data_IF_160673701252
#
_entry.id   IF_160673701252
#
_cell.length_a   1.000
_cell.length_b   1.000
_cell.length_c   1.000
_cell.angle_alpha   90.00
_cell.angle_beta   90.00
_cell.angle_gamma   90.00
#
_symmetry.space_group_name_H-M   'P 1'
#
loop_
_entity.id
_entity.type
_entity.pdbx_description
1 polymer ?
#
# COMPACT_ATOMS: atom_id res chain seq x y z
N UNK A 1 23.84 -22.95 -41.48
CA UNK A 1 24.31 -21.16 -40.23
C UNK A 1 22.77 -21.22 -40.16
N UNK A 2 23.16 -21.51 -38.78
CA UNK A 2 21.66 -21.59 -38.03
C UNK A 2 20.79 -20.19 -37.63
N UNK A 3 19.26 -20.17 -37.85
CA UNK A 3 18.43 -19.52 -37.56
C UNK A 3 17.94 -20.03 -36.62
N UNK A 4 18.48 -19.95 -35.46
CA UNK A 4 17.55 -20.45 -34.23
C UNK A 4 16.70 -18.70 -33.51
N UNK A 5 15.61 -19.07 -34.47
CA UNK A 5 14.13 -18.27 -34.20
C UNK A 5 14.23 -18.56 -32.21
N UNK A 6 14.58 -17.07 -32.08
CA UNK A 6 14.52 -17.07 -30.24
C UNK A 6 12.51 -16.96 -30.10
N UNK A 7 12.17 -17.66 -30.33
CA UNK A 7 10.45 -17.47 -29.42
C UNK A 7 10.73 -17.06 -27.94
N UNK A 8 10.67 -16.11 -28.22
CA UNK A 8 10.19 -15.38 -26.86
C UNK A 8 8.93 -16.26 -26.01
N UNK A 9 8.81 -16.57 -25.12
CA UNK A 9 7.97 -17.19 -25.03
C UNK A 9 6.70 -16.19 -24.87
N UNK A 10 5.45 -16.62 -25.34
CA UNK A 10 4.25 -15.14 -25.05
C UNK A 10 4.20 -15.02 -23.66
N UNK A 11 4.58 -13.85 -22.87
CA UNK A 11 4.60 -13.22 -22.09
C UNK A 11 3.14 -12.91 -22.57
N UNK A 12 1.95 -13.30 -22.37
CA UNK A 12 0.52 -12.43 -22.32
C UNK A 12 0.65 -11.47 -21.05
N UNK A 13 1.43 -10.26 -21.34
CA UNK A 13 0.66 -9.34 -20.18
C UNK A 13 -0.33 -9.23 -20.12
N UNK A 14 -1.44 -10.12 -19.06
CA UNK A 14 -2.67 -10.11 -18.43
C UNK A 14 -2.53 -8.82 -18.04
N UNK A 15 -3.49 -7.57 -18.72
CA UNK A 15 -3.33 -6.30 -18.09
C UNK A 15 -3.57 -5.75 -16.97
N UNK A 16 -2.68 -6.20 -15.54
CA UNK A 16 -3.21 -6.62 -14.27
C UNK A 16 -2.68 -5.28 -14.13
N UNK A 17 -3.45 -4.06 -14.02
CA UNK A 17 -2.77 -2.76 -13.14
C UNK A 17 -2.59 -2.45 -12.00
N UNK A 18 -1.25 -2.36 -11.51
CA UNK A 18 -0.61 -2.43 -10.31
C UNK A 18 -1.51 -1.26 -9.15
N UNK A 19 -2.93 -0.68 -10.25
CA UNK A 19 -3.21 0.40 -8.99
C UNK A 19 -4.42 -0.62 -8.83
N UNK A 20 -4.80 -1.55 -9.47
CA UNK A 20 -6.11 -2.57 -9.30
C UNK A 20 -5.91 -3.54 -8.36
N UNK A 21 -4.44 -3.75 -8.07
CA UNK A 21 -4.39 -5.00 -7.04
C UNK A 21 -3.58 -4.28 -5.65
N UNK A 22 -3.27 -2.80 -5.76
CA UNK A 22 -2.94 -2.27 -4.52
C UNK A 22 -4.61 -1.86 -4.25
N UNK A 23 -5.71 -1.58 -4.85
CA UNK A 23 -7.26 -1.01 -4.21
C UNK A 23 -7.65 -2.56 -3.79
N UNK A 24 -7.69 -3.23 -4.50
CA UNK A 24 -7.96 -4.94 -3.64
C UNK A 24 -7.17 -5.12 -2.21
N UNK A 25 -5.79 -4.68 -2.11
CA UNK A 25 -5.70 -5.25 -1.23
C UNK A 25 -5.99 -3.88 0.18
N UNK A 26 -6.59 -2.72 0.32
CA UNK A 26 -7.04 -1.76 0.53
C UNK A 26 -8.39 -2.67 1.13
N UNK A 27 -9.41 -2.75 -0.08
CA UNK A 27 -10.43 -3.53 0.00
C UNK A 27 -10.64 -5.09 1.27
N UNK A 28 -9.79 -5.64 1.36
CA UNK A 28 -9.17 -6.73 2.09
C UNK A 28 -8.90 -6.38 3.80
N UNK A 29 -7.94 -5.51 3.73
CA UNK A 29 -8.09 -4.64 4.42
C UNK A 29 -9.35 -4.18 5.74
N UNK A 30 -10.25 -3.66 4.92
CA UNK A 30 -11.33 -3.53 5.93
C UNK A 30 -12.33 -4.05 6.52
N UNK A 31 -12.25 -5.40 5.94
CA UNK A 31 -12.79 -6.48 7.28
C UNK A 31 -11.54 -6.43 7.96
N UNK A 32 -10.29 -6.61 7.99
CA UNK A 32 -9.86 -6.74 9.21
C UNK A 32 -9.30 -5.75 10.43
N UNK A 33 -9.64 -4.33 9.39
CA UNK A 33 -9.60 -2.78 10.41
C UNK A 33 -11.29 -3.36 11.49
N UNK A 34 -12.46 -3.59 10.42
CA UNK A 34 -13.50 -3.64 11.75
C UNK A 34 -13.10 -4.73 12.54
N UNK A 35 -12.32 -6.08 12.47
CA UNK A 35 -12.30 -7.04 13.20
C UNK A 35 -11.26 -6.59 14.37
N UNK A 36 -10.73 -5.63 14.05
CA UNK A 36 -8.86 -5.33 15.05
C UNK A 36 -9.66 -4.06 15.60
N UNK A 37 -10.91 -2.99 15.35
CA UNK A 37 -11.47 -1.87 15.85
C UNK A 37 -12.25 -2.67 17.49
N UNK A 38 -12.83 -3.84 16.78
CA UNK A 38 -14.17 -4.67 17.83
C UNK A 38 -13.14 -5.31 18.94
N UNK A 39 -11.98 -5.98 18.45
CA UNK A 39 -11.00 -6.81 19.59
C UNK A 39 -10.46 -5.46 20.95
N UNK A 40 -9.86 -4.64 20.24
CA UNK A 40 -8.75 -3.45 21.10
C UNK A 40 -9.57 -2.43 21.11
N UNK A 41 -10.91 -1.94 20.23
CA UNK A 41 -11.40 -0.76 20.46
C UNK A 41 -11.11 0.34 19.56
N UNK A 42 -11.62 1.67 20.04
CA UNK A 42 -11.87 2.72 19.33
C UNK A 42 -9.91 3.19 19.00
N UNK A 43 -9.51 2.91 19.36
CA UNK A 43 -7.85 3.58 20.17
C UNK A 43 -7.19 3.38 18.59
N UNK A 44 -7.73 2.16 17.67
CA UNK A 44 -6.91 1.24 16.56
C UNK A 44 -7.37 2.79 15.48
N UNK A 45 -8.31 2.76 15.31
CA UNK A 45 -9.12 3.97 14.60
C UNK A 45 -8.06 5.16 14.37
N UNK A 46 -7.52 5.54 15.96
CA UNK A 46 -7.05 7.02 16.09
C UNK A 46 -5.30 6.27 15.25
N UNK A 47 -5.08 5.35 15.69
CA UNK A 47 -3.75 4.66 15.19
C UNK A 47 -3.11 4.44 13.38
N UNK A 48 -4.61 3.92 12.77
CA UNK A 48 -4.37 3.76 11.98
C UNK A 48 -4.67 4.73 10.68
N UNK A 49 -5.11 6.12 11.62
CA UNK A 49 -4.99 7.44 10.76
C UNK A 49 -3.83 8.44 11.11
N UNK A 50 -3.23 8.50 12.30
CA UNK A 50 -2.10 8.71 12.40
C UNK A 50 -1.13 8.33 11.68
N UNK A 51 -1.05 6.57 11.23
CA UNK A 51 0.12 5.94 10.71
C UNK A 51 -0.16 6.64 8.92
N UNK A 52 -1.36 6.15 8.44
CA UNK A 52 -1.49 6.89 7.36
C UNK A 52 -1.54 8.22 6.82
N UNK A 53 -1.54 9.34 7.81
CA UNK A 53 -0.86 10.49 7.77
C UNK A 53 0.74 10.91 7.59
N UNK A 54 1.00 9.43 8.48
CA UNK A 54 2.78 9.73 8.54
C UNK A 54 3.44 9.16 6.62
N UNK A 55 3.09 7.88 6.81
CA UNK A 55 3.24 7.66 5.28
C UNK A 55 2.65 8.34 4.38
N UNK A 56 1.93 9.08 4.36
CA UNK A 56 1.43 9.91 3.24
C UNK A 56 2.68 11.60 3.52
N UNK A 57 3.11 11.44 4.60
CA UNK A 57 3.75 12.97 4.80
C UNK A 57 4.86 12.36 4.44
N UNK A 58 5.47 11.05 4.73
CA UNK A 58 7.20 10.38 4.16
C UNK A 58 7.16 10.22 2.75
N UNK A 59 5.83 9.88 2.28
CA UNK A 59 5.93 9.79 0.60
C UNK A 59 6.30 10.52 -0.22
N UNK A 60 4.83 12.18 0.45
CA UNK A 60 5.18 13.43 -0.27
C UNK A 60 6.48 13.91 -0.20
N UNK A 61 7.22 14.01 0.63
CA UNK A 61 8.62 14.65 1.65
C UNK A 61 9.42 13.61 0.42
N UNK A 62 9.51 12.28 0.64
CA UNK A 62 10.51 11.80 -0.76
C UNK A 62 10.19 11.91 -2.57
N UNK A 63 8.61 12.34 -2.59
CA UNK A 63 8.48 12.55 -3.67
C UNK A 63 9.01 13.65 -4.32
N UNK A 64 8.87 14.89 -3.11
CA UNK A 64 9.68 15.83 -3.35
C UNK A 64 10.89 16.18 -3.59
N UNK A 65 11.65 15.32 -2.79
CA UNK A 65 13.59 15.36 -2.56
C UNK A 65 13.66 14.38 -3.86
N UNK A 66 12.81 13.45 -4.27
CA UNK A 66 13.44 12.72 -5.59
C UNK A 66 12.74 13.62 -7.05
N UNK A 67 12.67 14.80 -6.73
CA UNK A 67 11.85 15.69 -8.07
C UNK A 67 10.88 14.73 -8.44
N UNK A 68 9.98 13.93 -8.59
CA UNK A 68 9.01 13.40 -9.23
C UNK A 68 7.63 14.13 -9.42
N UNK A 69 7.12 14.33 -10.08
CA UNK A 69 5.21 14.81 -9.80
C UNK A 69 4.82 14.03 -8.96
N UNK A 70 3.91 15.13 -7.88
CA UNK A 70 3.35 14.10 -6.95
C UNK A 70 2.06 13.61 -7.43
N UNK A 71 1.76 14.26 -8.41
CA UNK A 71 -0.17 13.56 -8.95
C UNK A 71 0.33 12.40 -8.96
N UNK A 72 0.99 11.70 -10.09
CA UNK A 72 1.18 10.24 -10.03
C UNK A 72 1.41 9.31 -9.47
N UNK A 73 2.40 9.47 -8.43
CA UNK A 73 2.40 8.10 -6.95
C UNK A 73 1.74 8.74 -6.42
N UNK A 74 1.14 9.69 -6.34
CA UNK A 74 0.08 9.92 -4.48
C UNK A 74 -1.01 9.14 -5.10
N UNK A 75 -1.54 8.52 -6.04
CA UNK A 75 -2.59 8.17 -6.53
C UNK A 75 -2.01 6.45 -6.48
N UNK A 76 -1.56 5.61 -6.48
CA UNK A 76 -1.24 4.54 -6.59
C UNK A 76 -1.62 3.64 -5.46
N UNK A 77 -1.73 4.29 -3.84
CA UNK A 77 -2.71 4.11 -3.12
C UNK A 77 -1.22 3.13 -2.55
N UNK A 78 -0.43 3.43 -2.58
CA UNK A 78 0.99 2.78 -2.06
C UNK A 78 1.00 3.47 -0.50
N UNK A 79 1.24 4.80 -0.49
CA UNK A 79 1.59 5.20 1.36
C UNK A 79 0.14 4.92 2.01
N UNK A 80 -0.83 4.46 1.37
CA UNK A 80 -2.37 4.39 2.11
C UNK A 80 -1.97 3.13 2.93
N UNK A 81 -1.79 2.03 1.77
CA UNK A 81 -1.44 0.54 2.54
C UNK A 81 -0.29 0.20 3.35
N UNK A 82 0.68 1.34 2.96
CA UNK A 82 1.80 1.53 3.73
C UNK A 82 1.55 1.41 5.53
N UNK A 83 0.95 2.77 5.48
CA UNK A 83 0.56 3.02 6.22
C UNK A 83 -0.81 3.02 7.82
N UNK A 84 -1.67 1.88 6.76
CA UNK A 84 -2.50 0.94 7.09
C UNK A 84 -1.87 -0.07 7.62
N UNK A 85 -0.76 -1.03 7.09
CA UNK A 85 -0.27 -2.29 7.91
C UNK A 85 0.75 -2.09 8.60
N UNK A 86 1.62 -0.70 8.79
CA UNK A 86 2.54 -0.20 9.87
C UNK A 86 1.35 -0.16 11.22
N UNK A 87 0.18 0.65 10.86
CA UNK A 87 -0.49 0.78 12.30
C UNK A 87 -1.28 -0.59 12.83
N UNK A 88 -1.28 -1.67 11.90
CA UNK A 88 -1.73 -2.60 12.47
C UNK A 88 -0.81 -3.46 12.62
N UNK A 89 -0.01 -3.69 12.21
CA UNK A 89 1.83 -4.09 12.47
C UNK A 89 2.25 -3.68 14.30
N UNK A 90 2.11 -2.64 14.56
CA UNK A 90 2.06 -2.26 16.04
C UNK A 90 0.75 -1.91 16.88
N UNK A 91 0.97 -3.31 17.34
CA UNK A 91 -0.33 -3.58 18.61
C UNK A 91 -0.65 -1.98 19.41
N UNK A 92 -1.89 -1.32 19.48
CA UNK A 92 -2.10 -0.26 20.15
C UNK A 92 -2.08 -0.13 21.30
N UNK A 93 -2.18 -1.73 21.96
CA UNK A 93 -1.91 -2.16 23.52
C UNK A 93 -0.43 -2.21 23.52
N UNK A 94 0.80 -2.34 23.01
CA UNK A 94 2.30 -2.25 22.97
C UNK A 94 2.42 -1.53 24.50
N UNK A 95 2.54 -2.11 25.52
CA UNK A 95 2.98 -1.49 26.55
C UNK A 95 4.62 -1.03 26.57
N UNK A 96 4.91 0.05 26.58
CA UNK A 96 6.22 0.80 27.01
C UNK A 96 6.57 -0.38 27.98
#
# INVERSE_FOLDING_TARGET
MNYIDRISSPHIHSPTSINKVMRQVIYALVPGIIVSTWFLGWGVLVHCLLGVCFALAFEAIMLILRKRPLQDFMYDGSAIITGLLFALTITPFAPW
#
